data_IF_022847824130
#
_entry.id   IF_022847824130
#
_cell.length_a   1.000
_cell.length_b   1.000
_cell.length_c   1.000
_cell.angle_alpha   90.00
_cell.angle_beta   90.00
_cell.angle_gamma   90.00
#
_symmetry.space_group_name_H-M   'P 1'
#
loop_
_entity.id
_entity.type
_entity.pdbx_description
1 polymer ?
#
# COMPACT_ATOMS: atom_id res chain seq x y z
N UNK A 1 -23.04 -6.69 -15.55
CA UNK A 1 -21.39 -6.52 -14.71
C UNK A 1 -20.94 -7.68 -14.42
N UNK A 2 -19.59 -8.13 -14.56
CA UNK A 2 -19.49 -9.31 -14.17
C UNK A 2 -19.12 -9.15 -12.96
N UNK A 3 -18.74 -10.22 -12.27
CA UNK A 3 -18.53 -10.21 -10.84
C UNK A 3 -17.23 -9.86 -10.77
N UNK A 4 -17.27 -9.14 -9.45
CA UNK A 4 -16.31 -8.34 -9.04
C UNK A 4 -15.00 -9.35 -8.79
N UNK A 5 -13.76 -9.88 -9.34
CA UNK A 5 -12.60 -10.74 -8.82
C UNK A 5 -11.52 -10.15 -7.88
N UNK A 6 -11.38 -11.06 -6.80
CA UNK A 6 -10.37 -10.69 -5.76
C UNK A 6 -9.14 -11.80 -5.99
N UNK A 7 -8.01 -10.95 -5.32
CA UNK A 7 -6.92 -11.44 -5.14
C UNK A 7 -6.17 -11.30 -3.35
N UNK A 8 -5.64 -12.30 -3.07
CA UNK A 8 -5.00 -11.64 -1.91
C UNK A 8 -3.74 -12.02 -1.83
N UNK A 9 -2.60 -11.88 -1.11
CA UNK A 9 -1.24 -11.74 -0.45
C UNK A 9 -0.97 -11.96 0.81
N UNK A 10 -0.54 -12.47 1.18
CA UNK A 10 0.28 -12.47 2.49
C UNK A 10 2.03 -12.40 2.58
N UNK A 11 2.60 -11.29 2.90
CA UNK A 11 3.97 -11.08 2.22
C UNK A 11 5.01 -10.66 3.33
N UNK A 12 5.63 -11.43 3.78
CA UNK A 12 6.92 -11.08 5.11
C UNK A 12 7.51 -9.77 5.11
N UNK A 13 7.16 -8.60 5.63
CA UNK A 13 8.39 -7.43 5.48
C UNK A 13 9.54 -7.94 6.47
N UNK A 14 10.55 -7.76 6.12
CA UNK A 14 12.06 -7.77 6.56
C UNK A 14 12.39 -5.97 5.97
N UNK A 15 12.84 -5.34 7.33
CA UNK A 15 13.78 -4.30 7.55
C UNK A 15 15.29 -4.48 7.35
N UNK A 16 15.85 -4.03 6.24
CA UNK A 16 17.36 -3.68 6.35
C UNK A 16 17.62 -1.70 7.22
N UNK A 17 17.99 -2.20 8.14
CA UNK A 17 19.26 -0.66 8.05
C UNK A 17 19.85 -0.12 7.40
N UNK A 18 19.82 0.23 6.25
CA UNK A 18 20.95 1.09 5.14
C UNK A 18 22.82 1.27 6.07
N UNK A 19 23.21 0.19 6.34
CA UNK A 19 24.66 0.78 6.91
C UNK A 19 25.31 1.75 5.73
N UNK A 20 25.15 3.24 6.26
CA UNK A 20 25.98 4.58 5.92
C UNK A 20 27.69 3.71 6.23
N UNK A 21 28.55 3.24 5.18
CA UNK A 21 29.37 3.08 5.03
C UNK A 21 29.72 1.50 4.93
N UNK A 22 29.28 0.68 4.36
CA UNK A 22 29.86 -0.50 4.12
C UNK A 22 29.52 -0.89 2.40
N UNK A 23 29.90 -0.17 1.25
CA UNK A 23 29.89 -0.41 0.15
C UNK A 23 31.55 -0.44 -0.08
N UNK A 24 32.55 -1.43 0.32
CA UNK A 24 33.81 -2.00 -0.02
C UNK A 24 34.08 -3.30 0.46
N UNK A 25 33.94 -4.03 -0.24
CA UNK A 25 34.47 -5.38 0.40
C UNK A 25 33.35 -6.22 0.53
N UNK A 26 32.71 -7.50 -0.17
CA UNK A 26 32.68 -8.74 -0.49
C UNK A 26 31.87 -9.20 -1.67
N UNK A 27 32.49 -9.90 -2.89
CA UNK A 27 31.65 -10.39 -3.43
C UNK A 27 31.74 -12.25 -2.98
N UNK A 28 30.43 -13.14 -2.61
CA UNK A 28 30.70 -14.31 -2.72
C UNK A 28 28.97 -14.94 -2.69
N UNK A 29 29.00 -15.59 -3.32
CA UNK A 29 27.69 -16.80 -3.34
C UNK A 29 26.94 -16.95 -1.89
N UNK A 30 26.08 -16.65 -1.51
CA UNK A 30 24.33 -17.43 -1.38
C UNK A 30 23.32 -16.67 -1.42
N UNK A 31 22.32 -17.39 -2.04
CA UNK A 31 20.84 -17.41 -1.11
C UNK A 31 20.82 -17.27 0.24
N UNK A 32 20.99 -16.50 0.71
CA UNK A 32 20.47 -16.33 2.53
C UNK A 32 19.96 -14.67 2.13
N UNK A 33 18.80 -14.58 3.09
CA UNK A 33 18.88 -12.87 3.38
C UNK A 33 19.93 -12.21 4.36
N UNK A 34 19.93 -11.48 3.65
CA UNK A 34 20.79 -10.52 4.16
C UNK A 34 21.15 -10.35 5.85
N UNK A 35 22.29 -11.01 5.85
CA UNK A 35 22.51 -11.27 7.70
C UNK A 35 22.07 -10.20 8.85
N UNK A 36 21.28 -8.76 7.95
CA UNK A 36 20.84 -7.84 8.49
C UNK A 36 19.33 -6.90 8.55
N UNK A 37 18.88 -8.09 7.82
CA UNK A 37 17.19 -7.98 7.95
C UNK A 37 16.44 -8.40 8.90
N UNK A 38 15.97 -7.89 9.41
CA UNK A 38 15.06 -7.83 10.82
C UNK A 38 13.72 -8.08 10.22
N UNK A 39 12.95 -9.10 10.61
CA UNK A 39 11.54 -9.51 10.55
C UNK A 39 10.92 -8.50 11.31
N UNK A 40 10.01 -7.62 10.57
CA UNK A 40 9.15 -6.95 11.28
C UNK A 40 7.72 -7.22 11.15
N UNK A 41 6.92 -7.81 10.27
CA UNK A 41 5.35 -8.24 10.24
C UNK A 41 4.96 -8.86 8.97
N UNK A 42 4.10 -9.89 9.08
CA UNK A 42 3.55 -9.96 7.71
C UNK A 42 1.94 -9.10 7.46
N UNK A 43 2.31 -8.97 6.23
CA UNK A 43 1.30 -7.92 5.35
C UNK A 43 0.34 -8.79 4.72
N UNK A 44 -0.72 -8.68 5.20
CA UNK A 44 -1.64 -8.71 4.24
C UNK A 44 -2.34 -7.83 3.38
N UNK A 45 -2.06 -8.08 1.78
CA UNK A 45 -2.93 -7.13 0.58
C UNK A 45 -3.75 -7.89 0.25
N UNK A 46 -5.01 -7.32 -0.04
CA UNK A 46 -6.45 -7.77 -0.95
C UNK A 46 -6.15 -6.83 -2.07
N UNK A 47 -6.89 -7.20 -3.05
CA UNK A 47 -7.00 -6.31 -4.13
C UNK A 47 -8.26 -7.24 -5.08
N UNK A 48 -9.60 -6.36 -4.95
CA UNK A 48 -10.86 -6.69 -5.52
C UNK A 48 -11.14 -5.62 -6.63
N UNK A 49 -11.04 -6.66 -8.18
CA UNK A 49 -10.84 -5.57 -9.22
C UNK A 49 -12.41 -5.51 -9.73
N UNK A 50 -13.13 -4.84 -10.09
CA UNK A 50 -14.91 -4.30 -10.54
C UNK A 50 -14.00 -3.96 -11.72
N UNK A 51 -14.18 -4.84 -12.91
CA UNK A 51 -13.41 -4.86 -14.47
C UNK A 51 -12.17 -4.71 -14.18
N UNK A 52 -11.76 -3.74 -15.55
CA UNK A 52 -10.51 -3.28 -15.37
C UNK A 52 -10.01 -1.97 -15.25
N UNK A 53 -10.91 -1.12 -14.33
CA UNK A 53 -10.90 -0.12 -14.28
C UNK A 53 -11.10 0.67 -12.82
N UNK A 54 -11.67 -0.19 -12.17
CA UNK A 54 -11.62 0.05 -10.47
C UNK A 54 -11.26 -0.90 -9.68
N UNK A 55 -10.40 -0.40 -8.32
CA UNK A 55 -9.77 -1.41 -7.70
C UNK A 55 -9.97 -0.86 -6.18
N UNK A 56 -10.35 -2.25 -5.21
CA UNK A 56 -10.22 -1.91 -3.92
C UNK A 56 -9.11 -2.42 -3.49
N UNK A 57 -8.20 -1.63 -3.16
CA UNK A 57 -7.27 -2.36 -2.31
C UNK A 57 -7.13 -2.20 -0.50
N UNK A 58 -6.95 -3.39 0.11
CA UNK A 58 -6.70 -3.38 1.16
C UNK A 58 -5.57 -3.67 1.77
N UNK A 59 -4.78 -3.30 2.82
CA UNK A 59 -3.44 -3.14 3.46
C UNK A 59 -3.88 -3.48 5.03
N UNK A 60 -3.96 -4.76 5.51
CA UNK A 60 -3.19 -4.54 6.68
C UNK A 60 -2.33 -5.35 7.02
N UNK A 61 -1.80 -5.98 8.50
CA UNK A 61 -1.11 -6.71 9.34
C UNK A 61 -1.97 -7.82 8.85
N UNK A 62 -1.42 -9.04 8.86
CA UNK A 62 -1.55 -10.15 8.62
C UNK A 62 -2.72 -10.72 9.72
N UNK A 63 -3.56 -11.00 9.90
CA UNK A 63 -4.77 -11.71 10.64
C UNK A 63 -3.79 -12.55 11.94
N UNK A 64 -3.93 -12.75 12.54
CA UNK A 64 -3.17 -14.02 13.62
C UNK A 64 -4.26 -14.68 14.13
N UNK A 65 -5.61 -14.08 14.46
CA UNK A 65 -6.75 -14.83 14.44
C UNK A 65 -7.91 -14.74 13.41
N UNK A 66 -8.72 -15.34 13.08
CA UNK A 66 -9.91 -16.16 11.86
C UNK A 66 -10.67 -14.05 12.38
N UNK A 67 -10.66 -13.39 12.70
CA UNK A 67 -11.01 -12.11 12.66
C UNK A 67 -11.53 -11.44 11.42
N UNK A 68 -12.85 -11.08 11.07
CA UNK A 68 -13.00 -10.28 10.09
C UNK A 68 -11.97 -9.07 10.09
N UNK A 69 -10.90 -8.95 8.89
CA UNK A 69 -9.90 -7.66 9.32
C UNK A 69 -10.61 -6.27 9.12
N UNK A 70 -10.59 -5.28 10.37
CA UNK A 70 -10.68 -3.86 10.65
C UNK A 70 -10.84 -2.91 9.20
N UNK A 71 -11.89 -2.54 9.23
CA UNK A 71 -11.78 -1.62 8.07
C UNK A 71 -10.72 0.40 8.61
N UNK A 72 -9.58 0.29 8.01
CA UNK A 72 -8.91 1.56 8.49
C UNK A 72 -9.56 2.43 7.81
N UNK A 73 -8.63 2.94 7.57
CA UNK A 73 -8.86 4.42 6.76
C UNK A 73 -9.10 4.74 5.65
N UNK A 74 -9.46 5.14 4.43
CA UNK A 74 -10.08 4.53 3.65
C UNK A 74 -9.72 6.00 2.89
N UNK A 75 -9.22 5.87 1.45
CA UNK A 75 -9.50 7.17 0.81
C UNK A 75 -9.56 6.57 -1.06
N UNK A 76 -9.79 7.51 -1.77
CA UNK A 76 -9.48 6.74 -3.09
C UNK A 76 -8.74 7.71 -3.98
N UNK A 77 -8.10 7.45 -4.85
CA UNK A 77 -7.39 8.48 -6.00
C UNK A 77 -8.35 8.04 -7.59
N UNK A 78 -8.18 8.93 -8.46
CA UNK A 78 -8.68 8.75 -9.48
C UNK A 78 -7.65 9.32 -10.84
N UNK A 79 -7.37 8.66 -11.45
CA UNK A 79 -6.57 9.04 -12.59
C UNK A 79 -7.18 9.15 -14.04
N UNK A 80 -7.43 10.88 -14.73
CA UNK A 80 -8.31 11.02 -15.85
C UNK A 80 -6.84 12.11 -16.72
N UNK A 81 -6.74 11.46 -17.78
CA UNK A 81 -6.36 12.22 -18.64
C UNK A 81 -7.55 13.04 -19.21
N UNK A 82 -7.44 14.21 -19.32
CA UNK A 82 -8.30 15.19 -19.31
C UNK A 82 -7.69 15.65 -20.84
N UNK A 83 -8.77 15.61 -22.05
CA UNK A 83 -8.94 16.50 -22.89
C UNK A 83 -8.42 17.77 -23.16
N UNK A 84 -7.03 18.03 -24.07
CA UNK A 84 -6.37 19.63 -23.89
C UNK A 84 -5.08 19.57 -23.09
N UNK A 85 -4.87 18.88 -22.33
CA UNK A 85 -3.73 18.99 -21.63
C UNK A 85 -2.53 18.30 -21.97
N UNK A 86 -2.47 17.72 -23.25
CA UNK A 86 -1.17 17.48 -23.91
C UNK A 86 -1.34 15.71 -23.43
N UNK A 87 -2.38 15.11 -22.96
CA UNK A 87 -2.14 13.65 -22.29
C UNK A 87 -1.60 13.77 -21.45
N UNK A 88 -1.70 14.48 -20.63
CA UNK A 88 -0.89 14.39 -19.02
C UNK A 88 -1.89 13.84 -18.15
N UNK A 89 -1.56 13.10 -17.28
CA UNK A 89 -2.57 12.58 -16.07
C UNK A 89 -2.90 13.18 -15.14
N UNK A 90 -3.94 13.66 -15.23
CA UNK A 90 -4.27 14.62 -13.65
C UNK A 90 -4.87 13.52 -12.99
N UNK A 91 -4.43 13.62 -11.65
CA UNK A 91 -5.01 12.56 -10.57
C UNK A 91 -5.38 13.24 -9.25
N UNK A 92 -6.83 12.83 -9.11
CA UNK A 92 -7.23 13.75 -7.78
C UNK A 92 -7.69 12.59 -6.93
N UNK A 93 -7.17 12.87 -5.53
CA UNK A 93 -7.60 12.00 -4.55
C UNK A 93 -8.48 12.90 -3.46
N UNK A 94 -8.88 12.04 -2.62
CA UNK A 94 -10.05 12.34 -1.45
C UNK A 94 -9.60 11.05 -0.60
N UNK A 95 -10.04 11.58 0.67
CA UNK A 95 -10.42 10.71 1.72
C UNK A 95 -11.79 10.51 1.41
N UNK A 96 -12.18 9.25 1.90
CA UNK A 96 -13.64 8.61 2.11
C UNK A 96 -13.89 8.51 3.41
N UNK A 97 -12.68 7.90 4.08
CA UNK A 97 -13.55 7.42 5.62
C UNK A 97 -12.35 7.36 6.64
N UNK A 98 -12.23 8.61 7.38
CA UNK A 98 -11.33 7.90 8.67
C UNK A 98 -11.39 6.51 9.34
N UNK A 99 -9.92 6.18 10.09
CA UNK A 99 -10.22 5.34 11.15
C UNK A 99 -10.99 5.58 12.86
N UNK A 100 -11.97 5.16 12.69
CA UNK A 100 -12.78 5.25 14.02
C UNK A 100 -12.27 3.88 14.66
N UNK A 101 -11.34 3.97 16.22
CA UNK A 101 -10.69 2.97 16.75
C UNK A 101 -11.96 2.94 17.28
N UNK A 102 -12.62 2.01 17.50
CA UNK A 102 -13.79 1.32 18.89
C UNK A 102 -12.63 0.67 19.44
N UNK A 103 -12.86 1.69 20.90
CA UNK A 103 -12.48 1.71 22.07
C UNK A 103 -10.62 1.06 22.13
N UNK A 104 -10.49 2.34 22.33
CA UNK A 104 -8.95 2.64 22.97
C UNK A 104 -8.99 4.28 23.95
N UNK A 105 -9.49 4.48 24.84
CA UNK A 105 -9.35 5.37 26.41
C UNK A 105 -7.97 5.83 26.81
N UNK A 106 -7.45 5.19 26.15
CA UNK A 106 -6.01 6.00 27.04
C UNK A 106 -4.70 5.30 25.43
N UNK A 107 -4.91 5.71 24.35
CA UNK A 107 -3.78 6.55 23.23
C UNK A 107 -4.49 7.68 22.71
N UNK A 108 -3.52 8.36 22.34
CA UNK A 108 -3.54 9.62 21.46
C UNK A 108 -4.63 9.27 20.23
N UNK A 109 -5.85 9.08 20.04
CA UNK A 109 -6.55 8.69 19.03
C UNK A 109 -6.62 9.31 17.85
N UNK A 110 -5.68 10.68 17.87
CA UNK A 110 -5.87 11.52 16.33
C UNK A 110 -4.37 10.75 15.66
N UNK A 111 -3.57 10.35 16.32
CA UNK A 111 -1.74 10.02 15.36
C UNK A 111 -1.92 9.02 14.83
N UNK A 112 -3.25 7.37 14.87
CA UNK A 112 -2.75 6.54 13.69
C UNK A 112 -3.67 6.89 13.14
N UNK A 113 -5.14 7.65 13.07
CA UNK A 113 -5.64 7.90 11.77
C UNK A 113 -5.18 8.62 11.42
N UNK A 114 -4.52 9.60 10.87
CA UNK A 114 -3.79 10.67 10.12
C UNK A 114 -2.62 9.97 9.20
N UNK A 115 -1.59 9.20 9.54
CA UNK A 115 -0.94 8.06 8.84
C UNK A 115 -1.38 7.22 8.27
N UNK A 116 -2.56 6.76 8.64
CA UNK A 116 -3.20 5.73 7.74
C UNK A 116 -3.45 6.33 6.15
N UNK A 117 -4.45 7.59 6.32
CA UNK A 117 -4.50 8.57 5.57
C UNK A 117 -3.96 8.65 4.46
N UNK A 118 -2.42 9.31 5.17
CA UNK A 118 -1.86 10.19 4.21
C UNK A 118 -1.14 8.82 3.44
N UNK A 119 -0.96 7.29 3.91
CA UNK A 119 -0.33 6.40 3.26
C UNK A 119 -1.58 5.65 2.60
N UNK A 120 -2.77 5.54 2.62
CA UNK A 120 -3.66 5.38 1.70
C UNK A 120 -3.78 6.45 0.48
N UNK A 121 -3.58 7.43 0.49
CA UNK A 121 -3.70 8.25 -0.06
C UNK A 121 -2.42 8.19 -1.56
N UNK A 122 -1.57 8.78 -0.43
CA UNK A 122 -0.38 8.25 -1.64
C UNK A 122 0.00 6.71 -2.04
N UNK A 123 -0.62 6.17 -1.62
CA UNK A 123 -0.73 4.39 -2.19
C UNK A 123 -1.25 4.54 -3.63
N UNK A 124 -3.14 4.57 -3.21
CA UNK A 124 -3.75 5.46 -4.38
C UNK A 124 -3.16 5.90 -5.11
N UNK A 125 -2.46 7.36 -5.13
CA UNK A 125 -2.16 8.03 -6.26
C UNK A 125 -0.93 7.26 -6.78
N UNK A 126 0.07 6.76 -6.14
CA UNK A 126 1.02 5.80 -7.02
C UNK A 126 0.25 4.79 -7.63
N UNK A 127 -0.78 4.17 -7.63
CA UNK A 127 -1.42 2.92 -7.75
C UNK A 127 -2.00 3.42 -9.41
N UNK A 128 -2.43 4.76 -9.30
CA UNK A 128 -3.25 5.28 -10.84
C UNK A 128 -2.34 5.54 -11.46
N UNK A 129 -0.71 6.28 -11.00
CA UNK A 129 0.53 6.65 -12.03
C UNK A 129 1.07 5.63 -12.76
N UNK A 130 1.04 4.02 -11.31
CA UNK A 130 1.90 3.16 -12.02
C UNK A 130 0.71 2.43 -13.13
N UNK A 131 -0.43 2.49 -12.79
CA UNK A 131 -1.41 1.81 -13.95
C UNK A 131 -1.53 2.85 -15.36
N UNK A 132 -1.46 3.86 -15.42
CA UNK A 132 -1.70 4.60 -16.05
C UNK A 132 0.11 4.67 -17.00
N UNK A 133 0.99 4.61 -15.95
CA UNK A 133 2.20 4.69 -16.93
C UNK A 133 2.78 3.43 -17.45
N UNK A 134 1.99 2.13 -17.20
CA UNK A 134 2.46 0.34 -17.17
C UNK A 134 1.77 -0.14 -18.26
N UNK A 135 0.24 0.11 -17.62
CA UNK A 135 -1.22 -0.30 -18.47
C UNK A 135 -1.67 0.41 -19.45
N UNK A 136 -1.38 1.83 -19.57
CA UNK A 136 -2.24 2.16 -20.86
C UNK A 136 -3.31 2.38 -20.03
N UNK A 137 -3.30 2.92 -19.22
CA UNK A 137 -5.35 2.50 -18.58
C UNK A 137 -5.14 3.51 -17.42
N UNK A 138 -6.29 4.32 -17.32
CA UNK A 138 -6.96 4.74 -16.69
C UNK A 138 -7.91 4.13 -15.36
N UNK A 139 -7.60 4.22 -13.94
CA UNK A 139 -8.06 4.03 -13.07
C UNK A 139 -8.44 4.88 -11.87
N UNK A 140 -9.84 3.87 -11.21
CA UNK A 140 -10.00 4.40 -9.77
C UNK A 140 -9.38 3.49 -8.68
N UNK A 141 -8.56 3.63 -7.70
CA UNK A 141 -8.10 3.29 -6.54
C UNK A 141 -8.53 3.63 -5.16
N UNK A 142 -9.20 2.77 -4.72
CA UNK A 142 -9.57 2.76 -3.41
C UNK A 142 -9.11 2.43 -2.53
N UNK A 143 -8.53 2.96 -1.37
CA UNK A 143 -7.15 2.08 -0.68
C UNK A 143 -7.86 2.30 0.79
N UNK A 144 -7.80 0.96 1.39
CA UNK A 144 -8.18 0.84 3.06
C UNK A 144 -6.90 0.23 3.70
N UNK A 145 -6.31 1.34 4.22
CA UNK A 145 -5.20 0.89 5.46
C UNK A 145 -5.68 0.40 6.58
N UNK A 146 -4.90 -0.46 7.02
CA UNK A 146 -5.29 -0.72 8.50
C UNK A 146 -4.43 -1.61 9.58
N UNK A 147 -3.57 -1.27 9.68
CA UNK A 147 -2.46 -1.08 10.17
C UNK A 147 -2.57 -0.53 11.78
N UNK A 148 -2.58 -1.44 13.00
CA UNK A 148 -2.88 -0.84 13.90
C UNK A 148 -1.34 -1.23 15.34
N UNK A 149 -2.10 -0.70 16.03
CA UNK A 149 -0.70 -1.06 17.49
C UNK A 149 0.36 -0.23 17.01
N UNK A 150 1.17 -0.72 18.08
CA UNK A 150 2.67 0.00 18.17
C UNK A 150 3.44 -0.22 16.76
N UNK A 151 3.35 -1.13 16.23
CA UNK A 151 3.99 -1.00 14.35
C UNK A 151 3.58 0.29 13.56
N UNK A 152 2.30 0.74 13.61
CA UNK A 152 1.48 1.94 12.50
C UNK A 152 2.60 2.91 12.59
N UNK A 153 2.86 3.83 13.80
CA UNK A 153 4.04 4.84 12.98
C UNK A 153 5.28 4.58 12.52
N UNK A 154 6.11 3.08 12.93
CA UNK A 154 7.10 3.08 12.27
C UNK A 154 7.26 2.34 10.69
N UNK A 155 5.80 1.89 10.46
CA UNK A 155 5.64 2.07 9.12
C UNK A 155 4.73 2.73 7.81
N UNK A 156 3.66 3.27 8.81
CA UNK A 156 3.56 4.57 8.10
C UNK A 156 3.81 5.80 7.91
N UNK A 157 5.12 5.86 9.44
CA UNK A 157 5.41 6.97 9.60
C UNK A 157 5.12 7.88 10.10
N UNK A 158 5.36 9.50 10.25
CA UNK A 158 4.50 10.63 11.40
C UNK A 158 3.91 11.25 10.85
N UNK A 159 2.89 12.00 11.65
CA UNK A 159 1.70 13.07 11.31
C UNK A 159 2.44 14.06 10.67
N UNK A 160 3.84 14.36 10.96
CA UNK A 160 4.24 15.54 10.57
C UNK A 160 5.61 15.33 9.00
N UNK A 161 4.66 13.92 8.33
CA UNK A 161 4.97 13.54 7.09
C UNK A 161 7.00 13.17 6.66
N UNK A 162 7.56 13.22 8.26
CA UNK A 162 8.12 12.21 8.49
C UNK A 162 8.42 10.45 8.49
N UNK A 163 8.84 10.45 7.42
CA UNK A 163 9.33 8.77 6.91
C UNK A 163 10.44 8.29 7.37
N UNK A 164 10.67 7.29 8.36
CA UNK A 164 11.64 6.25 8.91
C UNK A 164 12.10 5.43 7.40
N UNK A 165 13.55 5.18 7.22
CA UNK A 165 14.21 4.11 5.98
C UNK A 165 12.37 3.27 6.38
N UNK A 166 12.58 2.33 7.31
CA UNK A 166 11.26 1.45 7.51
C UNK A 166 10.03 2.03 6.51
N UNK A 167 9.49 2.93 6.95
CA UNK A 167 8.30 3.82 6.20
C UNK A 167 8.22 3.40 4.79
N UNK A 168 9.50 3.70 4.35
CA UNK A 168 9.95 3.62 2.70
C UNK A 168 10.06 2.25 2.24
N UNK A 169 10.54 1.10 2.69
CA UNK A 169 10.90 -0.02 2.61
C UNK A 169 9.37 -0.31 2.52
N UNK A 170 8.67 -0.23 3.52
CA UNK A 170 7.57 -1.00 3.75
C UNK A 170 6.32 -0.02 2.45
N UNK A 171 6.31 0.80 2.22
CA UNK A 171 5.57 1.63 1.32
C UNK A 171 6.11 1.09 -0.23
N UNK A 172 7.14 1.08 -0.21
CA UNK A 172 7.71 0.34 -1.38
C UNK A 172 7.18 -1.16 -1.61
N UNK A 173 7.25 -1.87 -0.50
CA UNK A 173 6.61 -3.43 -0.64
C UNK A 173 5.21 -3.77 -1.24
N UNK A 174 4.58 -2.43 -0.39
CA UNK A 174 2.70 -2.73 -0.09
C UNK A 174 2.59 -2.20 -1.64
N UNK A 175 3.47 -1.16 -2.28
CA UNK A 175 3.52 -0.57 -4.00
C UNK A 175 3.19 -1.61 -4.88
N UNK A 176 4.16 -2.29 -4.47
CA UNK A 176 4.76 -3.46 -5.82
C UNK A 176 3.58 -4.73 -6.11
N UNK A 177 3.64 -4.94 -4.53
CA UNK A 177 2.86 -6.34 -4.64
C UNK A 177 1.36 -5.97 -4.88
N UNK A 178 0.63 -4.84 -4.33
CA UNK A 178 -0.51 -4.29 -5.01
C UNK A 178 -0.76 -4.06 -6.45
N UNK A 179 0.12 -3.32 -7.15
CA UNK A 179 0.24 -3.21 -8.50
C UNK A 179 0.60 -4.51 -9.35
N UNK A 180 1.27 -5.18 -8.36
CA UNK A 180 1.30 -6.87 -9.48
C UNK A 180 0.09 -7.24 -9.30
N UNK A 181 -0.80 -7.81 -7.69
CA UNK A 181 -1.97 -7.92 -8.28
C UNK A 181 -2.96 -7.24 -9.01
N UNK A 182 -3.51 -6.13 -9.29
CA UNK A 182 -3.35 -5.43 -10.28
C UNK A 182 -3.37 -5.75 -11.63
N UNK A 183 -1.96 -5.73 -11.87
CA UNK A 183 -1.66 -5.77 -12.97
C UNK A 183 -2.17 -7.46 -13.85
N UNK A 184 -1.97 -8.61 -12.62
CA UNK A 184 -2.66 -9.79 -13.04
C UNK A 184 -3.60 -9.50 -13.23
N UNK A 185 -4.97 -9.06 -12.51
CA UNK A 185 -6.38 -8.50 -13.30
C UNK A 185 -6.10 -8.03 -14.42
N UNK A 186 -5.60 -6.90 -15.11
CA UNK A 186 -6.14 -6.19 -15.70
C UNK A 186 -5.46 -6.97 -17.46
N UNK A 187 -4.33 -7.87 -17.23
CA UNK A 187 -4.08 -8.69 -18.30
C UNK A 187 -4.95 -10.18 -18.43
N UNK A 188 -5.21 -10.24 -17.50
CA UNK A 188 -6.34 -11.68 -17.71
C UNK A 188 -7.60 -11.33 -18.29
N UNK A 189 -8.10 -10.23 -17.97
CA UNK A 189 -9.45 -9.99 -18.90
C UNK A 189 -9.55 -9.54 -20.29
N UNK A 190 -8.25 -9.15 -20.68
CA UNK A 190 -7.91 -9.24 -22.45
C UNK A 190 -7.75 -10.48 -22.98
N UNK A 191 -8.42 -11.66 -22.47
CA UNK A 191 -8.70 -13.31 -23.38
C UNK A 191 -10.43 -13.31 -23.10
#
# INVERSE_FOLDING_TARGET
MPAPSTAAVRVPFYYTASGVNAAAEARADRASAPEDAVFITNVFIEVVAFGTRFFWVHVSESPTNQSVPQLGACSVAVGLQLSGDGGRLSISSSQLMEFEAARQQDMPTGTNSSVQSTFSTSLGQRLVRGIAKRLGAQATVYVNCAIEGERCLPLLGTDGGSGFDMTFQFGALVYEESYRLIAQRCVCACV
#
